data_IF_055033388945
#
_entry.id   IF_055033388945
#
_cell.length_a   1.000
_cell.length_b   1.000
_cell.length_c   1.000
_cell.angle_alpha   90.00
_cell.angle_beta   90.00
_cell.angle_gamma   90.00
#
_symmetry.space_group_name_H-M   'P 1'
#
loop_
_entity.id
_entity.type
_entity.pdbx_description
1 polymer ?
#
# COMPACT_ATOMS: atom_id res chain seq x y z
N UNK A 1 -12.15 -21.30 9.32
CA UNK A 1 -12.25 -20.94 8.16
C UNK A 1 -12.35 -19.84 7.60
N UNK A 2 -13.83 -19.66 8.55
CA UNK A 2 -15.31 -18.57 7.51
C UNK A 2 -14.41 -17.14 7.71
N UNK A 3 -13.61 -16.95 8.82
CA UNK A 3 -13.02 -15.62 8.99
C UNK A 3 -12.08 -15.40 8.07
N UNK A 4 -11.04 -15.97 7.62
CA UNK A 4 -10.05 -16.24 6.57
C UNK A 4 -10.75 -15.98 5.01
N UNK A 5 -12.08 -16.56 5.04
CA UNK A 5 -12.54 -16.51 3.81
C UNK A 5 -13.24 -14.89 3.71
N UNK A 6 -13.72 -14.63 4.70
CA UNK A 6 -14.42 -13.50 4.65
C UNK A 6 -13.36 -12.04 4.49
N UNK A 7 -12.07 -12.03 5.02
CA UNK A 7 -10.96 -11.25 4.84
C UNK A 7 -10.86 -11.18 3.54
N UNK A 8 -10.50 -12.53 2.76
CA UNK A 8 -10.04 -12.67 1.65
C UNK A 8 -10.97 -12.35 0.39
N UNK A 9 -12.50 -12.61 0.77
CA UNK A 9 -13.28 -12.28 -0.59
C UNK A 9 -13.19 -10.82 -0.27
N UNK A 10 -13.24 -10.20 0.91
CA UNK A 10 -13.46 -8.19 1.06
C UNK A 10 -12.70 -7.90 0.12
N UNK A 11 -11.36 -8.36 0.57
CA UNK A 11 -10.19 -7.40 -0.17
C UNK A 11 -10.19 -7.84 -1.69
N UNK A 12 -10.21 -9.00 -1.99
CA UNK A 12 -10.77 -8.95 -3.46
C UNK A 12 -11.79 -9.05 -4.36
N UNK A 13 -12.44 -8.52 -3.57
CA UNK A 13 -13.77 -7.48 -4.37
C UNK A 13 -13.43 -6.46 -4.65
N UNK A 14 -12.78 -5.65 -3.41
CA UNK A 14 -12.27 -3.96 -3.77
C UNK A 14 -11.10 -4.00 -5.00
N UNK A 15 -10.18 -5.05 -4.37
CA UNK A 15 -9.49 -5.12 -5.26
C UNK A 15 -9.31 -4.93 -7.12
N UNK A 16 -10.46 -5.77 -7.47
CA UNK A 16 -10.99 -6.28 -8.09
C UNK A 16 -11.78 -5.28 -9.14
N UNK A 17 -13.27 -3.98 -8.28
CA UNK A 17 -13.35 -3.22 -8.51
C UNK A 17 -12.39 -1.74 -8.73
N UNK A 18 -11.57 -1.92 -7.96
CA UNK A 18 -10.56 -0.64 -8.20
C UNK A 18 -9.28 -1.52 -9.41
N UNK A 19 -9.62 -2.40 -10.19
CA UNK A 19 -8.10 -2.92 -10.57
C UNK A 19 -6.71 -2.75 -10.11
N UNK A 20 -6.41 -3.20 -8.72
CA UNK A 20 -5.79 -3.48 -8.17
C UNK A 20 -4.89 -4.68 -8.54
N UNK A 21 -3.78 -5.11 -8.32
CA UNK A 21 -3.41 -6.49 -8.74
C UNK A 21 -2.50 -6.65 -7.11
N UNK A 22 -2.31 -5.80 -5.82
CA UNK A 22 -1.49 -6.10 -5.10
C UNK A 22 -2.30 -5.72 -3.95
N UNK A 23 -1.83 -6.41 -2.97
CA UNK A 23 -2.83 -7.01 -1.37
C UNK A 23 -2.02 -6.89 -0.38
N UNK A 24 -1.37 -5.48 0.55
CA UNK A 24 -1.23 -5.65 1.80
C UNK A 24 -2.26 -6.02 2.79
N UNK A 25 -1.84 -7.17 3.72
CA UNK A 25 -1.99 -7.55 4.73
C UNK A 25 -1.33 -7.38 6.40
N UNK A 26 -1.81 -6.70 6.82
CA UNK A 26 -0.93 -5.58 8.27
C UNK A 26 -2.14 -5.25 9.30
N UNK A 27 -1.67 -5.06 10.60
CA UNK A 27 -2.50 -5.08 11.78
C UNK A 27 -2.15 -5.97 12.69
N UNK A 28 -2.40 -5.82 13.78
CA UNK A 28 -2.19 -6.85 14.92
C UNK A 28 -2.78 -8.45 14.62
N UNK A 29 -3.74 -8.66 14.14
CA UNK A 29 -4.62 -9.27 13.76
C UNK A 29 -4.05 -10.40 13.08
N UNK A 30 -3.08 -10.09 11.95
CA UNK A 30 -2.52 -10.82 10.93
C UNK A 30 -0.91 -11.15 11.64
N UNK A 31 -0.76 -10.81 13.22
CA UNK A 31 0.57 -11.93 13.99
C UNK A 31 -0.45 -13.27 14.42
N UNK A 32 -1.59 -13.60 14.12
CA UNK A 32 -1.77 -14.35 13.93
C UNK A 32 -1.59 -15.40 12.86
N UNK A 33 -0.46 -16.49 12.90
CA UNK A 33 0.28 -16.66 11.54
C UNK A 33 -0.60 -18.07 10.34
N UNK A 34 -1.49 -18.25 11.36
CA UNK A 34 -2.39 -19.54 10.20
C UNK A 34 -3.45 -18.69 9.84
N UNK A 35 -3.75 -17.26 10.34
CA UNK A 35 -4.81 -16.44 9.79
C UNK A 35 -4.29 -16.15 8.54
N UNK A 36 -3.07 -14.84 8.86
CA UNK A 36 -2.40 -14.34 7.45
C UNK A 36 -1.81 -15.25 6.43
N UNK A 37 -1.07 -16.79 6.70
CA UNK A 37 -1.33 -17.51 5.89
C UNK A 37 -2.34 -18.02 5.11
N UNK A 38 -3.45 -18.22 5.60
CA UNK A 38 -5.01 -18.57 5.31
C UNK A 38 -5.34 -17.31 3.94
N UNK A 39 -5.35 -16.38 4.56
CA UNK A 39 -5.61 -15.20 3.86
C UNK A 39 -4.41 -15.28 2.83
N UNK A 40 -3.38 -14.90 2.41
CA UNK A 40 -2.09 -14.92 2.10
C UNK A 40 -2.70 -15.88 0.30
N UNK A 41 -2.56 -17.55 1.24
CA UNK A 41 -3.05 -18.52 0.13
C UNK A 41 -3.88 -18.15 -0.89
N UNK A 42 -5.10 -17.55 -0.29
CA UNK A 42 -6.49 -17.52 -0.71
C UNK A 42 -6.30 -16.54 -2.06
N UNK A 43 -5.91 -15.50 -1.43
CA UNK A 43 -5.49 -14.58 -2.39
C UNK A 43 -4.62 -14.20 -3.51
N UNK A 44 -3.37 -15.00 -3.55
CA UNK A 44 -2.33 -15.49 -4.11
C UNK A 44 -3.15 -16.38 -4.96
N UNK A 45 -4.10 -17.61 -4.85
CA UNK A 45 -4.90 -18.23 -5.83
C UNK A 45 -5.60 -17.69 -6.40
N UNK A 46 -6.52 -16.39 -5.88
CA UNK A 46 -6.92 -15.85 -6.76
C UNK A 46 -6.47 -14.22 -7.79
N UNK A 47 -4.82 -14.96 -7.74
CA UNK A 47 -4.24 -13.68 -9.18
C UNK A 47 -3.26 -12.35 -8.47
N UNK A 48 -3.66 -12.66 -6.43
CA UNK A 48 -2.97 -10.94 -6.40
C UNK A 48 -1.41 -10.88 -6.00
N UNK A 49 -0.86 -10.45 -5.81
CA UNK A 49 0.43 -9.92 -4.92
C UNK A 49 -0.04 -9.83 -3.96
N UNK A 50 0.72 -10.46 -2.78
CA UNK A 50 0.68 -10.11 -1.25
C UNK A 50 1.55 -9.82 -0.95
N UNK A 51 1.25 -9.06 0.17
CA UNK A 51 2.28 -8.43 0.83
C UNK A 51 2.26 -8.49 2.23
N UNK A 52 2.82 -8.64 3.40
CA UNK A 52 3.33 -8.69 4.46
C UNK A 52 4.26 -8.23 5.26
N UNK A 53 4.31 -7.62 6.14
CA UNK A 53 5.06 -6.34 6.87
C UNK A 53 6.74 -8.10 7.73
N UNK A 54 7.48 -7.92 7.38
CA UNK A 54 8.70 -8.43 7.87
C UNK A 54 9.70 -7.90 8.59
N UNK A 55 10.23 -6.48 8.36
CA UNK A 55 11.00 -5.67 8.85
C UNK A 55 10.67 -4.92 10.17
N UNK A 56 9.23 -4.39 10.09
CA UNK A 56 8.15 -3.60 10.58
C UNK A 56 7.50 -4.59 11.86
N UNK A 57 7.13 -4.89 12.81
CA UNK A 57 5.85 -5.54 13.21
C UNK A 57 4.61 -4.91 12.64
N UNK A 58 3.63 -5.44 12.15
CA UNK A 58 2.40 -5.22 11.62
C UNK A 58 1.40 -5.16 12.64
N UNK A 59 1.75 -4.77 13.81
CA UNK A 59 0.45 -3.91 14.57
C UNK A 59 1.47 -2.69 15.15
N UNK A 60 0.70 -1.95 16.76
CA UNK A 60 0.98 -0.55 16.80
C UNK A 60 2.69 -0.32 16.61
N UNK A 61 3.41 -1.37 16.89
CA UNK A 61 5.31 -0.80 16.95
C UNK A 61 5.66 -0.66 15.66
N UNK A 62 5.04 -1.15 14.35
CA UNK A 62 4.83 -0.36 13.30
C UNK A 62 4.26 0.83 12.12
N UNK A 63 3.69 0.97 13.44
CA UNK A 63 2.49 2.58 13.48
C UNK A 63 3.62 3.27 12.84
N UNK A 64 4.32 4.23 13.70
CA UNK A 64 4.89 5.12 13.53
C UNK A 64 5.72 4.80 12.39
N UNK A 65 6.61 4.17 11.55
CA UNK A 65 7.43 3.98 10.40
C UNK A 65 5.77 3.97 9.20
N UNK A 66 4.90 3.33 9.31
CA UNK A 66 4.07 3.77 8.19
C UNK A 66 3.41 5.23 8.05
N UNK A 67 3.04 6.05 8.65
CA UNK A 67 2.89 7.85 9.37
C UNK A 67 4.50 8.17 8.60
N UNK A 68 5.70 8.09 8.79
CA UNK A 68 7.24 8.50 8.41
C UNK A 68 6.57 8.38 7.22
N UNK A 69 6.36 6.70 6.58
CA UNK A 69 6.55 6.83 5.17
C UNK A 69 5.39 7.01 4.21
N UNK A 70 4.50 7.49 4.38
CA UNK A 70 3.51 8.41 3.97
C UNK A 70 3.48 9.47 3.86
N UNK A 71 4.05 10.46 5.21
CA UNK A 71 4.32 11.66 5.09
C UNK A 71 5.59 12.39 4.13
N UNK A 72 6.18 11.09 4.21
CA UNK A 72 7.49 11.11 3.19
C UNK A 72 7.08 11.15 1.72
N UNK A 73 6.18 10.10 1.76
CA UNK A 73 5.49 9.78 -0.36
C UNK A 73 4.46 11.43 -0.63
N UNK A 74 3.74 11.73 0.27
CA UNK A 74 3.05 13.02 0.11
C UNK A 74 4.13 14.22 -0.18
N UNK A 75 4.95 14.40 0.38
CA UNK A 75 6.13 15.47 0.02
C UNK A 75 6.91 15.44 -0.65
N UNK A 76 7.16 14.50 -1.29
CA UNK A 76 7.58 14.27 -2.80
C UNK A 76 6.89 14.25 -3.62
N UNK A 77 5.56 13.83 -4.03
CA UNK A 77 4.45 14.41 -4.91
C UNK A 77 4.52 15.92 -5.19
N UNK A 78 4.28 16.07 -3.65
CA UNK A 78 3.95 17.71 -3.73
C UNK A 78 4.90 18.27 -4.53
N UNK A 79 6.58 18.01 -4.20
CA UNK A 79 7.39 18.73 -4.39
C UNK A 79 7.88 18.39 -6.42
N UNK A 80 7.08 17.26 -6.44
CA UNK A 80 7.24 17.07 -8.66
C UNK A 80 6.34 17.70 -8.85
N UNK A 81 5.05 18.19 -8.23
CA UNK A 81 3.80 18.86 -8.66
C UNK A 81 4.55 20.25 -8.74
N UNK A 82 5.45 20.80 -7.82
CA UNK A 82 5.83 22.33 -7.71
C UNK A 82 6.70 22.49 -8.86
N UNK A 83 7.80 21.53 -9.14
CA UNK A 83 9.34 21.32 -10.06
C UNK A 83 8.02 21.54 -11.59
N UNK A 84 7.12 20.48 -11.68
CA UNK A 84 6.39 20.92 -13.24
C UNK A 84 5.89 22.41 -13.71
N UNK A 85 5.31 23.14 -12.01
CA UNK A 85 4.90 24.52 -12.85
C UNK A 85 5.93 25.29 -12.90
N UNK A 86 7.01 24.86 -11.96
CA UNK A 86 8.15 26.06 -12.18
C UNK A 86 9.21 26.15 -13.66
N UNK A 87 9.05 24.93 -14.07
CA UNK A 87 9.90 24.58 -15.12
C UNK A 87 8.98 25.06 -16.87
N UNK A 88 7.95 25.51 -16.78
CA UNK A 88 7.27 26.44 -17.41
C UNK A 88 7.81 27.68 -17.82
N UNK A 89 8.27 28.01 -16.47
CA UNK A 89 8.45 29.62 -15.95
C UNK A 89 9.61 29.60 -16.70
N UNK A 90 10.70 28.83 -16.80
CA UNK A 90 11.82 28.78 -17.24
C UNK A 90 12.53 28.74 -18.90
N UNK A 91 11.46 28.55 -19.10
CA UNK A 91 11.75 28.35 -20.79
C UNK A 91 11.05 30.03 -21.39
N UNK A 92 10.63 30.79 -20.45
CA UNK A 92 10.18 32.48 -20.63
C UNK A 92 11.31 32.67 -20.66
N UNK A 93 12.24 32.56 -19.56
CA UNK A 93 13.48 33.59 -19.37
C UNK A 93 14.42 33.29 -20.10
N UNK A 94 14.77 32.26 -20.50
CA UNK A 94 15.87 32.37 -21.53
C UNK A 94 15.66 32.70 -22.94
N UNK A 95 14.84 33.33 -23.34
CA UNK A 95 14.62 33.68 -24.58
C UNK A 95 14.59 35.73 -24.76
N UNK A 96 15.34 36.20 -23.60
CA UNK A 96 15.78 37.73 -23.23
C UNK A 96 17.01 37.78 -23.30
#
# INVERSE_FOLDING_TARGET
>A
AGVAIAFADAAAHVARTEGLRHVALSGGVFQNGVLLEAVSKRLASAGYAVMAPTEVPANDGGLAFGQAAVAAARLLADLELANMKTGHALSAWAGK
#
